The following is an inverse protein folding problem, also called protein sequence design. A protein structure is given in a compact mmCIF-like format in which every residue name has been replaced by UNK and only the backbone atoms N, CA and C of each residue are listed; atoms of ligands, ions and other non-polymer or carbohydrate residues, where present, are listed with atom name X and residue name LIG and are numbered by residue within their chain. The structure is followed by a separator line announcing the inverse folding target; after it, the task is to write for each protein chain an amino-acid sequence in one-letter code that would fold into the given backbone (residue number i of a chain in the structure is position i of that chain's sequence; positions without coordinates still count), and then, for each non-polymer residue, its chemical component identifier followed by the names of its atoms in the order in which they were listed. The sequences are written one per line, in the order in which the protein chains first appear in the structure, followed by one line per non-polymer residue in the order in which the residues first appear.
data_IF_352207396148
#
_entry.id   IF_352207396148
#
_cell.length_a   1.000
_cell.length_b   1.000
_cell.length_c   1.000
_cell.angle_alpha   90.00
_cell.angle_beta   90.00
_cell.angle_gamma   90.00
#
_symmetry.space_group_name_H-M   'P 1'
#
loop_
_entity.id
_entity.type
_entity.pdbx_description
1 polymer ?
#
# COMPACT_ATOMS: atom_id res chain seq x y z
N UNK A 1 68.63 -55.49 -28.55
CA UNK A 1 67.82 -56.26 -26.62
C UNK A 1 67.70 -54.77 -26.08
N UNK A 2 66.56 -54.70 -26.09
CA UNK A 2 65.62 -52.50 -25.34
C UNK A 2 65.87 -52.87 -23.81
N UNK A 3 66.79 -53.74 -22.69
CA UNK A 3 66.55 -53.55 -21.60
C UNK A 3 68.03 -53.20 -20.73
N UNK A 4 68.84 -52.62 -21.81
CA UNK A 4 70.25 -52.19 -21.18
C UNK A 4 69.78 -50.82 -20.10
N UNK A 5 70.04 -51.13 -18.92
CA UNK A 5 69.54 -49.69 -17.63
C UNK A 5 70.27 -48.41 -18.19
N UNK A 6 71.35 -48.45 -18.98
CA UNK A 6 71.92 -47.42 -19.16
C UNK A 6 71.31 -46.72 -20.27
N UNK A 7 70.24 -47.11 -21.15
CA UNK A 7 69.32 -46.72 -22.19
C UNK A 7 68.16 -46.24 -21.32
N UNK A 8 67.24 -47.05 -20.96
CA UNK A 8 66.13 -47.06 -19.76
C UNK A 8 66.03 -45.55 -18.50
N UNK A 9 67.25 -45.38 -18.67
CA UNK A 9 67.22 -44.15 -17.31
C UNK A 9 66.82 -42.77 -18.03
N UNK A 10 67.73 -42.26 -19.40
CA UNK A 10 68.03 -41.36 -19.89
C UNK A 10 66.39 -41.45 -20.59
N UNK A 11 66.02 -42.38 -21.49
CA UNK A 11 64.47 -42.51 -22.47
C UNK A 11 63.69 -42.50 -21.32
N UNK A 12 63.46 -42.52 -19.49
CA UNK A 12 62.42 -42.42 -18.97
C UNK A 12 62.29 -40.71 -18.33
N UNK A 13 63.76 -40.14 -18.41
CA UNK A 13 63.81 -38.76 -18.09
C UNK A 13 63.02 -37.99 -19.32
N UNK A 14 63.65 -38.38 -20.70
CA UNK A 14 62.92 -37.54 -22.04
C UNK A 14 61.68 -37.99 -21.99
N UNK A 15 60.39 -38.99 -22.08
CA UNK A 15 59.73 -39.31 -21.83
C UNK A 15 59.22 -38.31 -20.55
N UNK A 16 59.45 -38.15 -19.82
CA UNK A 16 58.70 -37.09 -18.85
C UNK A 16 58.85 -36.11 -18.86
N UNK A 17 59.93 -35.69 -19.71
CA UNK A 17 59.75 -34.07 -20.19
C UNK A 17 59.29 -34.06 -21.54
N UNK A 18 59.50 -35.06 -22.05
CA UNK A 18 58.17 -34.97 -23.52
C UNK A 18 56.57 -34.24 -23.27
N UNK A 19 56.38 -34.43 -21.89
CA UNK A 19 54.80 -35.22 -21.67
C UNK A 19 54.53 -33.70 -21.43
N UNK A 20 55.19 -32.52 -20.40
CA UNK A 20 54.56 -31.08 -20.81
C UNK A 20 55.11 -30.77 -21.46
N UNK A 21 55.65 -30.76 -22.48
CA UNK A 21 56.33 -30.08 -23.69
C UNK A 21 55.24 -30.44 -24.75
N UNK A 22 54.90 -31.59 -24.91
CA UNK A 22 53.61 -31.93 -25.47
C UNK A 22 52.23 -31.61 -25.24
N UNK A 23 51.92 -31.42 -23.94
CA UNK A 23 51.08 -30.94 -23.33
C UNK A 23 50.91 -29.03 -23.65
N UNK A 24 51.99 -28.54 -23.48
CA UNK A 24 52.31 -27.37 -23.40
C UNK A 24 52.26 -26.90 -24.86
N UNK A 25 52.95 -27.55 -26.44
CA UNK A 25 52.57 -27.61 -28.09
C UNK A 25 50.72 -28.00 -27.91
N UNK A 26 50.48 -28.30 -26.89
CA UNK A 26 48.96 -28.76 -27.75
C UNK A 26 47.86 -27.62 -27.09
N UNK A 27 48.52 -27.13 -25.32
CA UNK A 27 47.51 -25.72 -25.34
C UNK A 27 47.76 -24.42 -26.23
N UNK A 28 49.45 -24.52 -26.72
CA UNK A 28 49.30 -23.62 -27.38
C UNK A 28 48.66 -23.01 -28.84
N UNK A 29 48.37 -24.49 -29.40
CA UNK A 29 47.39 -25.22 -30.86
C UNK A 29 46.15 -24.48 -30.77
N UNK A 30 45.92 -24.27 -29.09
CA UNK A 30 44.63 -24.26 -28.51
C UNK A 30 43.95 -25.55 -28.94
N UNK A 31 44.47 -26.94 -29.36
CA UNK A 31 43.44 -28.18 -29.17
C UNK A 31 42.67 -28.34 -28.02
N UNK A 32 42.95 -27.82 -26.99
CA UNK A 32 42.20 -28.07 -25.96
C UNK A 32 41.81 -26.93 -24.86
N UNK A 33 40.74 -26.60 -24.35
CA UNK A 33 40.29 -25.59 -23.46
C UNK A 33 39.70 -25.86 -22.43
N UNK A 34 40.22 -25.40 -21.42
CA UNK A 34 39.08 -25.87 -20.29
C UNK A 34 38.03 -24.11 -19.87
N UNK A 35 36.63 -24.36 -19.62
CA UNK A 35 35.83 -23.48 -19.48
C UNK A 35 35.70 -24.07 -18.49
N UNK A 36 35.22 -22.89 -17.45
CA UNK A 36 35.04 -22.74 -15.64
C UNK A 36 33.53 -23.09 -15.87
N UNK A 37 32.96 -23.49 -14.40
CA UNK A 37 31.45 -23.41 -14.56
C UNK A 37 30.85 -21.62 -14.30
N UNK A 38 29.63 -21.20 -15.44
CA UNK A 38 29.71 -20.16 -15.63
C UNK A 38 30.53 -19.36 -16.64
N UNK A 39 30.88 -19.80 -16.87
CA UNK A 39 31.77 -18.96 -18.18
C UNK A 39 31.75 -19.17 -19.97
N UNK A 40 31.90 -18.48 -20.43
CA UNK A 40 31.91 -19.03 -21.79
C UNK A 40 32.98 -18.09 -22.38
N UNK A 41 33.72 -19.17 -23.51
CA UNK A 41 34.90 -18.66 -24.25
C UNK A 41 34.53 -18.19 -25.72
N UNK A 42 34.62 -17.52 -26.19
CA UNK A 42 33.89 -16.28 -27.20
C UNK A 42 35.63 -16.67 -28.10
N UNK A 43 35.51 -17.42 -29.54
CA UNK A 43 35.97 -17.39 -30.04
C UNK A 43 36.18 -16.22 -31.39
N UNK A 44 37.18 -15.93 -32.38
CA UNK A 44 36.99 -15.15 -33.28
C UNK A 44 38.00 -15.40 -34.42
N UNK A 45 37.99 -15.01 -35.28
CA UNK A 45 39.14 -15.77 -36.29
C UNK A 45 38.99 -14.23 -37.07
N UNK A 46 40.16 -13.98 -37.66
CA UNK A 46 40.23 -12.98 -38.61
C UNK A 46 38.91 -11.54 -38.42
N UNK A 47 38.81 -10.84 -37.08
CA UNK A 47 37.74 -10.42 -36.87
C UNK A 47 36.33 -10.94 -36.78
N UNK A 48 36.46 -12.08 -36.88
CA UNK A 48 34.79 -12.38 -37.41
C UNK A 48 34.66 -13.74 -36.21
N UNK A 49 33.50 -13.60 -35.45
CA UNK A 49 32.80 -14.82 -34.67
C UNK A 49 32.97 -15.88 -34.76
N UNK A 50 33.59 -16.88 -34.51
CA UNK A 50 33.64 -18.60 -35.02
C UNK A 50 32.66 -19.14 -34.27
N UNK A 51 32.59 -18.61 -33.24
CA UNK A 51 31.23 -19.53 -31.95
C UNK A 51 31.96 -19.17 -30.75
N UNK A 52 30.83 -19.79 -29.44
CA UNK A 52 30.96 -20.03 -28.26
C UNK A 52 30.75 -21.16 -27.40
N UNK A 53 32.25 -21.23 -26.82
CA UNK A 53 32.33 -22.38 -25.64
C UNK A 53 31.08 -22.08 -24.75
N UNK A 54 30.13 -22.22 -24.00
CA UNK A 54 29.90 -22.70 -22.81
C UNK A 54 29.12 -23.80 -22.10
N UNK A 55 30.06 -24.94 -22.65
CA UNK A 55 29.87 -25.99 -22.09
C UNK A 55 30.84 -25.76 -20.96
N UNK A 56 30.71 -26.15 -19.45
CA UNK A 56 32.04 -26.36 -19.04
C UNK A 56 32.68 -27.73 -18.48
N UNK A 57 33.92 -27.71 -18.46
CA UNK A 57 34.69 -28.84 -18.66
C UNK A 57 36.06 -28.75 -19.48
N UNK A 58 36.61 -29.85 -19.80
CA UNK A 58 37.41 -29.95 -21.01
C UNK A 58 36.80 -30.05 -22.66
N UNK A 59 36.80 -28.80 -23.50
CA UNK A 59 36.31 -28.97 -24.86
C UNK A 59 37.30 -28.50 -25.50
N UNK A 60 37.02 -29.32 -26.95
CA UNK A 60 37.75 -29.27 -27.90
C UNK A 60 37.69 -28.57 -29.00
N UNK A 61 38.29 -27.36 -28.70
CA UNK A 61 38.10 -26.20 -30.00
C UNK A 61 37.56 -27.25 -31.62
N UNK A 62 38.64 -27.75 -31.80
CA UNK A 62 38.99 -28.82 -33.37
C UNK A 62 37.69 -29.38 -33.46
N UNK A 63 36.92 -30.11 -32.55
CA UNK A 63 35.97 -30.85 -32.64
C UNK A 63 34.70 -29.73 -33.00
N UNK A 64 34.35 -28.82 -32.37
CA UNK A 64 33.51 -27.77 -32.64
C UNK A 64 33.63 -26.91 -33.84
N UNK A 65 34.56 -26.06 -34.02
CA UNK A 65 35.06 -25.08 -35.05
C UNK A 65 35.51 -25.75 -35.82
N UNK A 66 35.86 -27.27 -35.84
CA UNK A 66 36.79 -27.69 -37.38
C UNK A 66 38.24 -27.57 -37.40
N UNK A 67 39.15 -27.32 -38.85
CA UNK A 67 40.72 -27.05 -38.62
C UNK A 67 41.11 -25.89 -38.58
N UNK A 68 39.71 -24.62 -38.63
CA UNK A 68 40.13 -23.60 -38.47
C UNK A 68 40.80 -22.69 -36.74
N UNK A 69 40.11 -24.02 -36.00
CA UNK A 69 40.29 -23.63 -34.31
C UNK A 69 41.93 -24.06 -34.16
N UNK A 70 42.98 -24.30 -35.20
CA UNK A 70 44.21 -24.67 -34.96
C UNK A 70 44.49 -23.07 -35.33
N UNK A 71 44.45 -22.36 -36.09
CA UNK A 71 44.42 -20.85 -36.71
C UNK A 71 44.29 -19.92 -35.20
N UNK A 72 43.62 -20.03 -34.51
CA UNK A 72 43.11 -19.23 -33.45
C UNK A 72 44.09 -18.22 -33.00
N UNK A 73 45.34 -19.31 -32.18
CA UNK A 73 46.57 -18.72 -31.64
C UNK A 73 47.16 -17.90 -32.17
N UNK A 74 47.28 -17.47 -33.93
CA UNK A 74 47.99 -16.89 -34.58
C UNK A 74 46.99 -15.56 -35.24
N UNK A 75 46.05 -16.15 -35.59
CA UNK A 75 45.14 -14.87 -36.04
C UNK A 75 43.55 -14.76 -35.60
N UNK A 76 43.65 -15.99 -34.51
CA UNK A 76 42.37 -15.21 -33.93
C UNK A 76 42.63 -14.26 -32.48
N UNK A 77 41.48 -14.15 -31.70
CA UNK A 77 41.46 -14.44 -30.49
C UNK A 77 40.60 -14.63 -29.64
N UNK A 78 40.70 -15.70 -28.44
CA UNK A 78 39.69 -16.23 -27.63
C UNK A 78 39.30 -15.30 -26.26
N UNK A 79 38.53 -15.24 -25.67
CA UNK A 79 38.05 -13.88 -25.20
C UNK A 79 37.18 -14.85 -24.00
N UNK A 80 37.54 -15.11 -22.76
CA UNK A 80 36.40 -15.45 -21.60
C UNK A 80 35.68 -14.42 -21.33
N UNK A 81 34.48 -14.90 -20.99
CA UNK A 81 32.82 -13.86 -20.83
C UNK A 81 32.81 -14.68 -19.30
N UNK A 82 32.53 -14.03 -18.15
CA UNK A 82 32.27 -14.68 -17.25
C UNK A 82 30.12 -14.01 -17.17
N UNK A 83 29.76 -15.45 -16.91
CA UNK A 83 27.80 -15.32 -17.04
C UNK A 83 27.90 -15.57 -15.81
N UNK A 84 28.25 -15.37 -14.55
CA UNK A 84 27.88 -15.37 -13.19
C UNK A 84 26.93 -14.35 -12.87
N UNK A 85 26.20 -14.48 -12.17
CA UNK A 85 24.84 -13.54 -11.79
C UNK A 85 25.75 -12.35 -10.89
N UNK A 86 25.77 -10.46 -11.09
CA UNK A 86 26.44 -9.76 -10.79
C UNK A 86 25.65 -8.97 -9.86
N UNK A 87 25.45 -8.38 -9.02
CA UNK A 87 24.92 -7.44 -8.30
C UNK A 87 25.73 -6.02 -8.59
N UNK A 88 25.16 -4.56 -8.99
CA UNK A 88 25.51 -3.73 -8.95
C UNK A 88 24.31 -2.45 -8.22
N UNK A 89 25.34 -1.70 -7.62
CA UNK A 89 24.30 -0.84 -6.81
C UNK A 89 24.93 0.46 -7.45
N UNK A 90 23.66 1.34 -7.86
CA UNK A 90 23.72 2.89 -8.12
C UNK A 90 23.34 3.69 -7.14
N UNK A 91 23.89 4.34 -5.95
CA UNK A 91 23.97 5.44 -5.49
C UNK A 91 23.70 6.63 -5.39
N UNK A 92 22.83 7.29 -4.55
CA UNK A 92 22.35 8.95 -4.66
C UNK A 92 22.22 9.37 -6.19
N UNK A 93 21.11 8.61 -6.84
CA UNK A 93 20.85 8.87 -7.85
C UNK A 93 19.41 10.09 -7.62
N UNK A 94 20.01 11.34 -8.37
CA UNK A 94 18.90 12.55 -7.35
C UNK A 94 17.76 12.39 -8.75
N UNK A 95 16.47 12.27 -7.68
CA UNK A 95 15.12 12.63 -8.65
C UNK A 95 14.18 13.38 -8.10
N UNK A 96 13.67 13.65 -8.76
CA UNK A 96 12.11 15.09 -8.69
C UNK A 96 11.06 14.39 -8.42
N UNK A 97 10.03 13.77 -7.37
CA UNK A 97 9.05 13.59 -7.30
C UNK A 97 8.12 14.44 -8.42
N UNK A 98 6.75 14.20 -8.97
CA UNK A 98 6.01 14.63 -9.58
C UNK A 98 5.79 16.45 -9.19
N UNK A 99 5.42 16.37 -7.78
CA UNK A 99 5.25 17.58 -7.19
C UNK A 99 6.66 18.28 -7.11
N UNK A 100 7.83 18.20 -7.84
CA UNK A 100 8.97 18.79 -7.53
C UNK A 100 9.70 18.85 -6.21
N UNK A 101 9.67 17.52 -5.73
CA UNK A 101 10.55 17.07 -4.64
C UNK A 101 11.65 16.64 -4.68
N UNK A 102 12.81 16.78 -4.52
CA UNK A 102 14.17 16.20 -4.60
C UNK A 102 14.62 15.48 -3.08
N UNK A 103 14.66 14.53 -4.04
CA UNK A 103 15.27 12.95 -3.19
C UNK A 103 16.09 12.31 -3.89
N UNK A 104 17.19 11.53 -3.09
CA UNK A 104 17.90 10.81 -3.40
C UNK A 104 17.36 9.44 -3.17
N UNK A 105 18.04 8.44 -4.08
CA UNK A 105 17.44 7.12 -4.76
C UNK A 105 18.33 6.11 -4.55
N UNK A 106 18.89 5.13 -3.56
CA UNK A 106 19.75 3.81 -3.92
C UNK A 106 18.58 2.56 -4.57
N UNK A 107 19.51 2.31 -5.61
CA UNK A 107 18.94 1.18 -6.80
C UNK A 107 19.54 0.12 -6.88
N UNK A 108 19.51 -1.00 -6.44
CA UNK A 108 19.92 -2.20 -6.52
C UNK A 108 19.41 -3.07 -7.82
N UNK A 109 20.63 -3.87 -8.59
CA UNK A 109 20.31 -4.30 -9.65
C UNK A 109 20.48 -5.59 -9.65
N UNK A 110 20.52 -6.88 -10.46
CA UNK A 110 20.74 -7.69 -11.03
C UNK A 110 21.09 -8.47 -12.34
N UNK A 111 22.13 -8.41 -12.85
CA UNK A 111 22.63 -8.82 -14.06
C UNK A 111 22.92 -9.97 -14.43
N UNK A 112 23.15 -10.30 -15.56
CA UNK A 112 23.61 -11.79 -15.69
C UNK A 112 23.85 -11.45 -17.53
N UNK A 113 25.20 -12.42 -17.91
CA UNK A 113 25.38 -12.27 -19.65
C UNK A 113 24.91 -13.65 -19.92
N UNK A 114 24.06 -12.97 -20.53
CA UNK A 114 23.22 -14.19 -21.67
C UNK A 114 23.72 -14.66 -22.73
N UNK A 115 23.85 -13.58 -23.82
CA UNK A 115 24.57 -14.00 -25.14
C UNK A 115 25.91 -13.57 -24.79
N UNK A 116 27.20 -13.91 -24.48
CA UNK A 116 28.86 -13.30 -24.56
C UNK A 116 29.01 -12.60 -25.98
N UNK A 117 28.56 -13.16 -27.10
CA UNK A 117 28.70 -12.22 -28.37
C UNK A 117 28.24 -10.89 -28.01
N UNK A 118 26.95 -11.16 -28.05
CA UNK A 118 26.23 -9.78 -27.98
C UNK A 118 26.88 -8.81 -26.87
N UNK A 119 27.50 -9.25 -25.91
CA UNK A 119 28.20 -8.72 -24.59
C UNK A 119 29.69 -8.35 -25.20
N UNK A 120 30.19 -8.95 -26.09
CA UNK A 120 31.75 -8.25 -26.40
C UNK A 120 31.62 -7.50 -27.42
N UNK A 121 30.42 -7.29 -28.33
CA UNK A 121 30.98 -6.88 -29.97
C UNK A 121 29.62 -5.48 -30.10
N UNK A 122 28.99 -5.78 -29.31
CA UNK A 122 27.49 -4.77 -29.84
C UNK A 122 27.46 -3.52 -29.19
N UNK A 123 28.31 -3.52 -28.10
CA UNK A 123 28.32 -2.36 -27.21
C UNK A 123 29.88 -1.94 -26.54
N UNK A 124 30.66 -1.16 -26.50
CA UNK A 124 31.87 -0.60 -26.23
C UNK A 124 32.27 -1.05 -24.95
N UNK A 125 31.37 -0.10 -24.26
CA UNK A 125 30.81 -0.41 -22.89
C UNK A 125 29.63 -0.75 -22.18
N UNK A 126 28.80 -2.26 -22.17
CA UNK A 126 27.88 -2.66 -22.32
C UNK A 126 27.52 -2.41 -20.59
N UNK A 127 28.40 -2.60 -19.65
CA UNK A 127 28.13 -2.33 -18.24
C UNK A 127 27.78 -1.05 -17.87
N UNK A 128 28.61 0.10 -18.65
CA UNK A 128 28.18 0.95 -18.34
C UNK A 128 27.33 1.97 -18.98
N UNK A 129 26.50 0.98 -19.80
CA UNK A 129 25.18 1.50 -20.85
C UNK A 129 24.09 0.61 -20.17
N UNK A 130 24.37 -0.33 -19.60
CA UNK A 130 23.25 -0.65 -18.72
C UNK A 130 22.46 0.06 -17.24
N UNK A 131 24.23 0.65 -16.42
CA UNK A 131 23.67 0.76 -15.54
C UNK A 131 23.10 2.76 -15.65
N UNK A 132 23.89 3.60 -17.06
CA UNK A 132 22.89 4.51 -17.71
C UNK A 132 21.80 4.12 -17.39
N UNK A 133 20.86 3.19 -18.65
CA UNK A 133 19.65 2.60 -18.93
C UNK A 133 18.99 2.50 -17.45
N UNK A 134 19.72 2.12 -16.39
CA UNK A 134 18.54 1.47 -15.51
C UNK A 134 18.68 3.09 -14.36
N UNK A 135 19.70 3.57 -14.80
CA UNK A 135 19.67 5.21 -14.14
C UNK A 135 18.22 5.70 -14.27
N UNK A 136 18.43 6.13 -15.95
CA UNK A 136 17.42 6.81 -16.44
C UNK A 136 15.92 6.41 -17.18
N UNK A 137 15.96 4.81 -16.44
CA UNK A 137 14.88 4.40 -16.52
C UNK A 137 13.77 4.73 -15.18
N UNK A 138 14.94 4.53 -13.76
CA UNK A 138 14.60 4.77 -12.71
C UNK A 138 13.71 6.41 -12.13
N UNK A 139 15.15 7.24 -13.11
CA UNK A 139 14.01 8.39 -13.14
C UNK A 139 13.28 9.00 -13.24
N UNK A 140 12.85 8.23 -14.74
CA UNK A 140 11.74 8.93 -15.61
C UNK A 140 10.65 8.08 -14.69
N UNK A 141 11.08 6.61 -13.83
CA UNK A 141 9.85 5.85 -13.37
C UNK A 141 8.99 6.64 -12.24
N UNK A 142 10.32 7.53 -11.55
CA UNK A 142 10.23 7.92 -10.14
C UNK A 142 9.54 9.31 -10.36
N UNK A 143 10.16 9.74 -11.62
CA UNK A 143 9.88 11.44 -11.51
C UNK A 143 8.23 11.82 -12.19
N UNK A 144 7.24 10.35 -12.57
CA UNK A 144 6.20 10.44 -13.03
C UNK A 144 5.10 10.07 -11.89
N UNK A 145 5.71 10.24 -10.76
CA UNK A 145 5.13 9.43 -9.28
C UNK A 145 4.73 10.18 -8.07
N UNK A 146 3.73 10.34 -7.59
CA UNK A 146 3.00 11.14 -6.48
C UNK A 146 3.92 10.09 -5.24
N UNK A 147 4.33 11.34 -4.49
CA UNK A 147 5.34 10.49 -3.51
C UNK A 147 4.91 9.62 -2.26
N UNK A 148 3.06 9.61 -2.46
CA UNK A 148 2.38 8.57 -1.73
C UNK A 148 2.49 7.57 -2.00
N UNK A 149 2.47 7.68 -3.38
CA UNK A 149 2.34 6.04 -3.91
C UNK A 149 4.38 5.19 -4.45
N UNK A 150 4.99 6.52 -4.08
CA UNK A 150 6.83 5.86 -4.04
C UNK A 150 6.63 5.46 -2.57
N UNK A 151 6.14 5.75 -1.67
CA UNK A 151 6.53 5.05 -0.49
C UNK A 151 5.71 3.94 0.15
N UNK A 152 4.55 4.07 -0.66
CA UNK A 152 3.70 2.57 -0.82
C UNK A 152 4.02 1.40 -1.30
N UNK A 153 4.08 1.52 -2.84
CA UNK A 153 4.10 0.24 -3.50
C UNK A 153 5.56 0.52 -4.26
N UNK A 154 6.45 0.16 -3.60
CA UNK A 154 7.97 -0.16 -4.07
C UNK A 154 8.15 -1.13 -4.71
N UNK A 155 7.80 -2.01 -4.94
CA UNK A 155 7.65 -3.46 -5.55
C UNK A 155 7.24 -3.17 -7.16
N UNK A 156 5.74 -2.46 -7.44
CA UNK A 156 5.55 -2.06 -8.21
C UNK A 156 6.28 -1.29 -9.44
N UNK A 157 7.05 -0.19 -8.64
CA UNK A 157 8.03 0.46 -9.36
C UNK A 157 9.21 -0.73 -9.90
N UNK A 158 9.89 -1.52 -9.20
CA UNK A 158 10.99 -2.13 -9.14
C UNK A 158 10.73 -3.34 -10.46
N UNK A 159 9.23 -3.63 -10.80
CA UNK A 159 9.01 -4.30 -11.90
C UNK A 159 8.91 -3.35 -12.95
N UNK A 160 8.32 -1.99 -13.11
CA UNK A 160 8.02 -0.88 -14.10
C UNK A 160 9.67 -0.64 -14.72
N UNK A 161 10.81 -0.59 -13.63
CA UNK A 161 11.71 0.03 -13.94
C UNK A 161 12.77 -1.15 -14.93
N UNK A 162 12.59 -2.45 -14.21
CA UNK A 162 12.75 -3.95 -15.23
C UNK A 162 12.19 -4.05 -16.52
N UNK A 163 10.60 -3.53 -16.69
CA UNK A 163 10.08 -3.94 -17.56
C UNK A 163 10.91 -2.85 -18.58
N UNK A 164 10.92 -1.76 -18.10
CA UNK A 164 11.31 -0.53 -19.28
C UNK A 164 12.80 -1.05 -19.71
N UNK A 165 13.61 -1.44 -19.14
CA UNK A 165 15.24 -1.68 -18.84
C UNK A 165 15.51 -3.10 -19.60
N UNK A 166 14.50 -4.35 -19.84
CA UNK A 166 14.71 -5.45 -20.07
C UNK A 166 15.04 -5.42 -21.42
N UNK A 167 14.50 -4.98 -22.48
CA UNK A 167 14.38 -5.14 -24.08
C UNK A 167 15.49 -4.13 -24.49
N UNK A 168 15.89 -3.17 -23.85
CA UNK A 168 17.64 -2.99 -23.95
C UNK A 168 18.82 -3.59 -23.69
N UNK A 169 18.49 -4.16 -22.46
CA UNK A 169 19.56 -4.79 -21.62
C UNK A 169 19.85 -6.24 -23.02
N UNK A 170 18.82 -6.61 -23.00
CA UNK A 170 18.70 -8.15 -24.05
C UNK A 170 19.41 -7.59 -25.28
N UNK A 171 19.60 -6.71 -25.93
CA UNK A 171 20.32 -6.07 -26.96
C UNK A 171 21.60 -6.19 -26.75
N UNK A 172 22.21 -5.94 -25.55
CA UNK A 172 23.88 -5.82 -25.05
C UNK A 172 24.13 -7.16 -24.43
N UNK A 173 23.51 -8.47 -24.79
CA UNK A 173 23.92 -9.83 -24.08
C UNK A 173 23.21 -9.63 -22.50
N UNK A 174 22.80 -8.69 -21.87
CA UNK A 174 22.44 -9.12 -20.68
C UNK A 174 21.01 -9.58 -20.57
N UNK A 175 20.45 -10.62 -19.54
CA UNK A 175 19.62 -10.76 -18.38
C UNK A 175 19.24 -9.87 -17.43
N UNK A 176 18.54 -9.22 -17.47
CA UNK A 176 18.33 -8.24 -15.95
C UNK A 176 17.69 -9.01 -14.83
N UNK A 177 17.90 -9.13 -13.98
CA UNK A 177 17.89 -9.94 -13.17
C UNK A 177 16.59 -8.76 -12.06
N UNK A 178 16.45 -8.96 -10.51
CA UNK A 178 15.63 -8.19 -9.97
C UNK A 178 16.69 -7.03 -10.21
N UNK A 179 15.23 -6.02 -9.76
CA UNK A 179 15.16 -4.45 -10.05
C UNK A 179 15.10 -4.07 -7.87
N UNK A 180 15.59 -3.75 -7.52
CA UNK A 180 15.14 -3.21 -5.79
C UNK A 180 15.52 -1.26 -5.53
N UNK A 181 14.43 -0.91 -5.36
CA UNK A 181 14.41 0.66 -4.79
C UNK A 181 14.63 0.50 -3.74
N UNK A 182 15.94 0.85 -2.65
CA UNK A 182 16.63 0.33 -1.42
C UNK A 182 16.07 1.47 -0.34
N UNK A 183 16.95 2.71 -0.93
CA UNK A 183 17.25 4.09 -0.28
C UNK A 183 16.21 5.13 -0.84
N UNK A 184 15.84 5.72 -0.61
CA UNK A 184 15.04 6.77 -0.66
C UNK A 184 15.32 7.82 0.65
N UNK A 185 15.92 9.19 0.14
CA UNK A 185 15.78 10.00 1.47
C UNK A 185 16.23 11.74 1.15
N UNK A 186 15.49 12.69 1.15
CA UNK A 186 15.18 13.46 0.97
C UNK A 186 16.52 14.18 1.48
N UNK A 187 16.90 15.21 0.12
CA UNK A 187 17.84 15.84 0.48
C UNK A 187 17.99 16.94 1.32
N UNK A 188 16.76 17.56 1.65
CA UNK A 188 16.60 19.13 2.14
C UNK A 188 15.65 18.53 3.33
N UNK A 189 16.15 18.59 4.29
CA UNK A 189 15.73 18.70 6.17
C UNK A 189 14.05 20.13 5.80
N UNK A 190 14.74 21.07 5.61
CA UNK A 190 13.29 21.98 5.56
C UNK A 190 12.18 21.80 5.04
N UNK A 191 12.41 21.04 3.32
CA UNK A 191 11.60 20.08 2.48
C UNK A 191 10.79 18.59 3.68
N UNK A 192 11.47 17.82 4.18
CA UNK A 192 10.85 16.58 5.12
C UNK A 192 9.98 17.68 6.04
N UNK A 193 10.39 18.70 6.47
CA UNK A 193 9.27 19.44 7.49
C UNK A 193 8.25 19.72 6.85
N UNK A 194 8.56 20.77 6.27
CA UNK A 194 7.48 20.95 5.12
C UNK A 194 6.35 19.74 4.62
N UNK A 195 6.98 18.98 3.98
CA UNK A 195 6.02 17.35 3.62
C UNK A 195 5.37 16.83 4.54
N UNK A 196 5.89 16.58 6.34
CA UNK A 196 5.18 16.32 7.48
C UNK A 196 3.86 17.23 7.95
N UNK A 197 4.13 18.18 7.67
CA UNK A 197 2.93 19.27 7.75
C UNK A 197 2.37 19.28 6.97
N UNK A 198 2.46 18.97 5.66
CA UNK A 198 0.93 19.01 4.65
C UNK A 198 0.38 17.67 5.18
N UNK A 199 1.40 16.42 5.13
CA UNK A 199 0.80 15.48 5.63
C UNK A 199 -0.25 15.25 6.87
N UNK A 200 0.70 16.14 7.78
CA UNK A 200 -0.40 16.26 9.18
C UNK A 200 -1.38 17.07 8.86
N UNK A 201 -1.60 18.33 8.50
CA UNK A 201 -2.91 19.25 8.00
C UNK A 201 -3.69 18.29 7.20
N UNK A 202 -3.16 17.59 6.28
CA UNK A 202 -4.13 16.25 5.60
C UNK A 202 -4.96 15.81 6.19
N UNK A 203 -4.16 14.97 7.44
CA UNK A 203 -4.98 13.95 8.39
C UNK A 203 -5.26 14.66 9.23
N UNK A 204 -5.40 15.72 9.85
CA UNK A 204 -6.12 16.54 10.66
C UNK A 204 -7.63 16.82 9.64
N UNK A 205 -7.32 17.49 8.46
CA UNK A 205 -8.78 17.30 7.47
C UNK A 205 -9.57 16.21 7.42
N UNK A 206 -9.12 15.33 7.23
CA UNK A 206 -9.44 13.79 6.90
C UNK A 206 -10.20 13.57 8.18
N UNK A 207 -9.74 13.80 9.08
CA UNK A 207 -10.02 13.42 10.78
C UNK A 207 -11.44 14.34 11.26
N UNK A 208 -11.36 15.59 10.48
CA UNK A 208 -12.12 16.44 10.54
C UNK A 208 -13.79 16.06 9.76
N UNK A 209 -12.82 15.82 8.64
CA UNK A 209 -13.93 15.61 7.65
C UNK A 209 -15.21 14.39 8.02
N UNK A 210 -14.26 13.09 8.32
CA UNK A 210 -15.28 11.77 8.58
C UNK A 210 -15.83 12.18 10.39
N UNK A 211 -15.13 13.07 11.49
CA UNK A 211 -16.02 13.15 12.85
C UNK A 211 -17.30 14.06 12.35
N UNK A 212 -16.99 15.78 11.03
CA UNK A 212 -18.17 16.32 10.58
C UNK A 212 -19.22 15.03 10.11
N UNK A 213 -18.82 14.14 9.26
CA UNK A 213 -19.80 12.76 8.69
C UNK A 213 -20.53 12.01 9.52
N UNK A 214 -19.70 11.77 10.77
CA UNK A 214 -20.07 11.12 11.77
C UNK A 214 -21.65 11.98 12.22
N UNK A 215 -21.17 13.33 13.02
CA UNK A 215 -21.92 14.10 13.74
C UNK A 215 -23.24 13.91 12.85
N UNK A 216 -23.04 13.98 11.29
CA UNK A 216 -24.30 14.54 10.32
C UNK A 216 -25.29 13.21 10.63
N UNK A 217 -24.62 12.07 10.28
CA UNK A 217 -25.64 11.03 10.63
C UNK A 217 -26.29 10.64 11.94
N UNK A 218 -25.43 11.13 13.31
CA UNK A 218 -25.74 10.88 14.13
C UNK A 218 -27.30 11.88 14.02
N UNK A 219 -27.00 13.07 13.76
CA UNK A 219 -28.12 14.60 13.59
C UNK A 219 -29.26 13.59 12.54
N UNK A 220 -28.59 13.41 11.60
CA UNK A 220 -29.97 12.39 10.18
C UNK A 220 -31.14 11.32 11.33
N UNK A 221 -29.99 10.20 12.14
CA UNK A 221 -31.09 9.13 12.64
C UNK A 221 -31.65 10.28 13.96
N UNK A 222 -31.12 11.10 14.95
CA UNK A 222 -32.30 11.59 15.79
C UNK A 222 -33.39 12.10 15.28
N UNK A 223 -33.36 13.12 14.00
CA UNK A 223 -34.23 13.77 13.41
C UNK A 223 -35.27 12.82 12.99
N UNK A 224 -34.97 11.66 12.06
CA UNK A 224 -35.40 10.69 11.75
C UNK A 224 -36.23 9.89 12.68
N UNK A 225 -35.58 9.52 14.25
CA UNK A 225 -36.38 9.00 15.30
C UNK A 225 -37.17 9.90 16.06
N UNK A 226 -36.84 10.98 16.14
CA UNK A 226 -37.97 12.40 17.07
C UNK A 226 -39.17 12.17 15.36
N UNK A 227 -38.97 12.23 14.77
CA UNK A 227 -40.00 12.49 13.50
C UNK A 227 -41.00 11.34 13.67
N UNK A 228 -40.48 9.99 13.70
CA UNK A 228 -41.15 8.37 13.75
C UNK A 228 -41.83 8.56 15.10
N UNK A 229 -41.40 9.03 16.00
CA UNK A 229 -42.00 9.22 17.74
C UNK A 229 -42.88 9.97 17.75
N UNK A 230 -42.79 10.88 16.88
CA UNK A 230 -44.04 11.86 17.22
C UNK A 230 -45.13 11.62 16.30
N UNK A 231 -44.94 11.24 14.72
CA UNK A 231 -45.69 10.02 14.17
C UNK A 231 -46.45 8.74 14.69
N UNK A 232 -45.65 8.03 15.37
CA UNK A 232 -46.59 7.21 16.23
C UNK A 232 -47.60 8.04 17.54
N UNK A 233 -47.17 8.92 18.32
CA UNK A 233 -47.49 9.88 18.95
C UNK A 233 -49.20 10.37 18.65
N UNK A 234 -48.85 10.98 17.34
CA UNK A 234 -49.85 11.75 17.03
C UNK A 234 -50.72 10.74 15.97
N UNK A 235 -50.92 9.42 16.00
CA UNK A 235 -51.63 8.53 15.46
C UNK A 235 -52.28 7.69 16.72
N UNK A 236 -51.51 7.94 17.62
CA UNK A 236 -52.07 7.23 19.20
C UNK A 236 -52.98 8.17 19.72
N UNK A 237 -52.76 9.55 19.66
CA UNK A 237 -53.87 10.06 20.16
C UNK A 237 -55.06 10.65 19.26
N UNK A 238 -54.73 10.45 17.96
CA UNK A 238 -55.67 10.10 17.08
C UNK A 238 -56.87 9.07 16.69
N UNK A 239 -56.12 7.99 17.17
CA UNK A 239 -56.94 6.45 17.92
C UNK A 239 -57.62 6.70 18.95
N UNK A 240 -57.01 7.70 19.74
CA UNK A 240 -57.94 7.76 21.56
C UNK A 240 -59.24 7.44 21.18
N UNK A 241 -59.89 9.07 20.73
CA UNK A 241 -61.08 9.21 20.78
C UNK A 241 -62.22 8.45 20.16
N UNK A 242 -61.27 7.67 18.77
CA UNK A 242 -61.99 6.32 18.51
C UNK A 242 -62.39 4.92 19.27
N UNK A 243 -61.20 4.54 20.10
CA UNK A 243 -61.78 3.81 21.31
C UNK A 243 -62.38 4.72 22.05
N UNK A 244 -62.66 5.36 22.77
CA UNK A 244 -63.26 6.01 23.69
C UNK A 244 -64.60 6.28 22.90
N UNK A 245 -64.76 6.37 22.13
CA UNK A 245 -66.19 6.43 21.37
C UNK A 245 -66.92 5.30 20.51
N UNK A 246 -66.30 4.06 20.76
CA UNK A 246 -66.40 2.62 20.55
C UNK A 246 -66.77 2.38 22.14
N UNK A 247 -66.46 2.59 23.03
CA UNK A 247 -66.74 1.91 24.40
C UNK A 247 -67.64 2.10 24.80
N UNK A 248 -68.02 4.18 24.55
CA UNK A 248 -68.92 4.99 25.08
C UNK A 248 -70.30 4.32 24.37
N UNK A 249 -70.15 3.60 23.06
CA UNK A 249 -71.64 3.76 22.10
C UNK A 249 -71.93 2.55 22.61
N UNK A 250 -71.08 1.25 23.11
CA UNK A 250 -70.79 0.17 23.70
C UNK A 250 -71.80 0.41 25.08
N UNK A 251 -71.66 1.37 25.96
CA UNK A 251 -71.99 1.72 27.53
C UNK A 251 -73.58 2.23 26.90
N UNK A 252 -73.90 2.64 25.75
CA UNK A 252 -75.13 3.36 25.48
C UNK A 252 -75.75 2.33 25.34
N UNK A 253 -75.56 1.63 24.39
CA UNK A 253 -76.24 0.80 24.24
C UNK A 253 -77.07 -0.64 25.47
N UNK A 254 -76.14 -0.95 26.39
CA UNK A 254 -76.25 -1.64 27.51
C UNK A 254 -77.00 -1.05 28.62
N UNK A 255 -77.09 0.59 28.58
CA UNK A 255 -77.34 1.17 29.60
C UNK A 255 -77.49 2.93 29.59
N UNK A 256 -78.39 3.38 29.43
CA UNK A 256 -78.26 4.95 28.91
C UNK A 256 -78.05 5.69 29.84
N UNK A 257 -78.43 5.45 30.82
CA UNK A 257 -78.86 6.69 32.39
C UNK A 257 -76.88 6.20 33.12
N UNK A 258 -76.46 4.86 32.72
CA UNK A 258 -74.79 5.36 33.01
C UNK A 258 -74.54 5.89 32.17
N UNK A 259 -74.24 6.18 31.07
CA UNK A 259 -73.71 6.77 29.96
C UNK A 259 -73.60 8.44 30.20
N UNK A 260 -74.96 8.52 30.51
CA UNK A 260 -75.41 10.09 31.26
C UNK A 260 -74.52 10.94 32.26
N UNK A 261 -74.76 9.40 32.99
CA UNK A 261 -73.71 9.90 34.43
C UNK A 261 -72.22 9.86 34.11
N UNK A 262 -71.87 8.80 33.05
CA UNK A 262 -70.02 9.08 32.76
C UNK A 262 -70.09 10.41 32.17
N UNK A 263 -70.62 10.84 31.11
CA UNK A 263 -70.81 12.31 30.41
C UNK A 263 -70.60 13.49 31.20
N UNK A 264 -71.55 13.61 32.35
CA UNK A 264 -71.37 14.57 33.24
C UNK A 264 -70.16 14.85 34.42
N UNK A 265 -69.61 13.01 34.61
CA UNK A 265 -68.85 13.24 35.27
C UNK A 265 -67.17 13.67 34.61
N UNK A 266 -66.98 13.23 33.05
CA UNK A 266 -65.79 13.58 32.00
C UNK A 266 -66.01 14.52 31.84
N UNK A 267 -67.52 15.64 31.69
CA UNK A 267 -67.52 17.50 31.09
C UNK A 267 -67.17 18.41 32.58
N UNK A 268 -67.51 17.49 34.20
CA UNK A 268 -66.70 17.80 35.49
C UNK A 268 -65.33 18.12 35.53
N UNK A 269 -64.95 16.70 35.00
CA UNK A 269 -63.37 16.62 34.95
C UNK A 269 -62.50 17.57 34.06
N UNK A 270 -63.06 17.36 32.81
CA UNK A 270 -62.60 18.39 31.71
C UNK A 270 -62.49 20.33 32.30
N UNK A 271 -63.22 20.81 32.82
CA UNK A 271 -63.91 21.85 33.49
C UNK A 271 -62.52 21.62 34.81
N UNK A 272 -62.41 20.98 35.28
CA UNK A 272 -61.22 20.66 36.28
C UNK A 272 -60.16 20.75 35.81
N UNK A 273 -59.91 20.36 35.04
CA UNK A 273 -58.54 20.44 33.90
C UNK A 273 -57.96 21.75 33.19
N UNK A 274 -59.36 22.41 32.82
CA UNK A 274 -58.86 23.80 31.80
C UNK A 274 -59.27 24.57 32.70
N UNK A 275 -59.34 24.64 33.90
CA UNK A 275 -58.93 26.04 35.10
C UNK A 275 -59.59 26.99 35.17
N UNK A 276 -60.92 26.36 34.68
CA UNK A 276 -61.86 27.41 34.76
C UNK A 276 -62.33 27.61 35.95
N UNK A 277 -62.41 28.75 36.17
CA UNK A 277 -63.26 29.54 37.68
C UNK A 277 -64.83 28.97 37.71
N UNK A 278 -65.11 27.86 38.66
CA UNK A 278 -66.44 27.12 38.42
C UNK A 278 -67.78 28.02 39.58
N UNK A 279 -67.59 29.08 38.87
CA UNK A 279 -68.38 29.52 40.04
C UNK A 279 -69.85 29.88 39.26
N UNK A 280 -70.26 29.11 38.16
CA UNK A 280 -71.72 28.74 37.20
C UNK A 280 -72.03 27.41 37.58
N UNK A 281 -71.72 26.22 38.29
CA UNK A 281 -71.94 25.21 38.27
C UNK A 281 -73.33 25.04 38.88
N UNK A 282 -74.51 24.26 37.83
CA UNK A 282 -75.34 23.69 38.83
C UNK A 282 -75.74 23.17 39.75
N UNK A 283 -76.42 22.98 41.32
CA UNK A 283 -76.22 22.37 42.32
C UNK A 283 -75.48 20.82 42.34
N UNK A 284 -76.03 20.47 41.49
CA UNK A 284 -76.14 18.76 41.42
C UNK A 284 -74.50 18.53 40.89
N UNK A 285 -74.23 19.33 40.40
CA UNK A 285 -72.69 19.38 39.44
C UNK A 285 -71.38 19.68 40.60
N UNK A 286 -71.86 20.53 41.62
CA UNK A 286 -70.92 21.02 42.99
C UNK A 286 -70.84 19.61 43.76
N UNK A 287 -71.38 19.03 43.56
CA UNK A 287 -71.51 17.57 44.86
C UNK A 287 -70.05 16.35 44.03
N UNK A 288 -70.78 16.41 42.89
CA UNK A 288 -69.64 15.49 41.95
C UNK A 288 -67.66 16.23 42.01
N UNK A 289 -67.97 17.59 42.11
CA UNK A 289 -66.80 18.48 41.74
C UNK A 289 -66.32 18.21 43.05
N UNK A 290 -66.93 17.94 44.33
CA UNK A 290 -66.51 18.23 45.79
C UNK A 290 -66.05 16.76 46.19
N UNK A 291 -66.31 15.80 45.35
CA UNK A 291 -66.02 14.23 45.59
C UNK A 291 -64.70 13.97 44.93
N UNK A 292 -64.67 14.72 43.55
CA UNK A 292 -63.34 14.58 42.92
C UNK A 292 -62.09 15.27 43.32
N UNK A 293 -62.54 16.53 43.94
CA UNK A 293 -61.47 17.60 44.17
C UNK A 293 -60.75 16.94 45.61
N UNK A 294 -60.89 15.70 46.32
CA UNK A 294 -60.80 15.67 47.85
C UNK A 294 -59.47 15.24 48.08
N UNK A 295 -58.32 15.53 47.00
CA UNK A 295 -57.03 15.31 47.03
C UNK A 295 -55.89 16.79 47.45
N UNK A 296 -55.90 16.98 48.69
CA UNK A 296 -55.18 18.02 49.28
C UNK A 296 -54.32 18.88 48.26
N UNK A 297 -54.76 19.79 48.38
CA UNK A 297 -53.76 21.03 47.65
C UNK A 297 -52.86 21.80 49.03
N UNK A 298 -51.55 21.67 48.76
CA UNK A 298 -50.47 22.64 49.84
C UNK A 298 -49.41 22.73 48.59
N UNK A 299 -49.66 23.66 47.62
CA UNK A 299 -48.85 24.25 46.79
C UNK A 299 -48.70 25.96 47.16
N UNK A 300 -47.64 26.11 47.69
CA UNK A 300 -46.91 27.46 48.06
C UNK A 300 -46.51 27.78 46.48
N UNK A 301 -46.79 28.76 46.01
CA UNK A 301 -45.81 29.34 44.94
C UNK A 301 -44.62 29.66 45.00
N UNK A 302 -43.49 28.87 44.39
CA UNK A 302 -41.99 29.71 44.62
C UNK A 302 -41.62 31.07 43.75
N UNK A 303 -41.48 31.76 44.75
CA UNK A 303 -40.77 33.07 44.17
C UNK A 303 -40.12 33.18 42.69
N UNK A 304 -40.14 34.50 42.11
CA UNK A 304 -39.67 34.64 41.39
C UNK A 304 -37.83 35.34 41.51
N UNK A 305 -36.94 34.54 40.84
CA UNK A 305 -35.34 34.92 41.47
C UNK A 305 -34.39 34.69 40.11
N UNK A 306 -34.56 35.63 39.61
CA UNK A 306 -33.26 36.25 38.72
C UNK A 306 -31.90 35.16 37.82
N UNK A 307 -32.18 35.69 36.59
CA UNK A 307 -30.92 35.78 36.01
C UNK A 307 -29.75 35.63 36.30
N UNK A 308 -28.73 34.40 35.89
CA UNK A 308 -27.35 34.88 35.70
C UNK A 308 -26.76 33.03 35.33
N UNK A 309 -26.92 33.25 34.30
CA UNK A 309 -25.72 31.69 33.85
C UNK A 309 -24.61 31.80 33.41
N UNK A 310 -23.51 32.22 34.31
CA UNK A 310 -22.46 32.35 34.12
C UNK A 310 -21.76 30.88 34.02
N UNK A 311 -21.04 31.00 32.37
CA UNK A 311 -20.64 29.42 32.08
C UNK A 311 -19.35 29.02 32.70
N UNK A 312 -19.38 27.56 33.26
CA UNK A 312 -17.88 27.11 33.74
C UNK A 312 -17.92 26.14 32.26
N UNK A 313 -16.84 26.51 31.46
CA UNK A 313 -16.11 25.99 30.84
C UNK A 313 -15.17 25.31 31.33
N UNK A 314 -15.46 23.89 31.45
CA UNK A 314 -14.21 22.62 32.06
C UNK A 314 -12.84 22.53 31.25
N UNK A 315 -12.19 23.16 31.39
CA UNK A 315 -10.65 22.60 31.08
C UNK A 315 -10.68 21.22 31.48
N UNK A 316 -10.22 20.90 30.33
CA UNK A 316 -9.83 19.01 30.62
C UNK A 316 -8.28 19.51 30.03
N UNK A 317 -7.73 19.52 31.29
CA UNK A 317 -6.25 19.53 31.62
C UNK A 317 -6.08 18.09 31.09
N UNK A 318 -5.07 17.98 30.30
CA UNK A 318 -4.23 16.62 29.33
C UNK A 318 -3.34 16.42 30.61
N UNK A 319 -2.93 15.51 31.61
CA UNK A 319 -1.55 14.72 31.67
C UNK A 319 -0.09 14.85 31.05
N UNK A 320 0.64 15.16 30.78
CA UNK A 320 1.76 14.95 29.83
C UNK A 320 2.66 14.59 31.01
N UNK A 321 1.99 13.22 31.03
CA UNK A 321 3.21 12.31 31.97
C UNK A 321 3.06 10.36 31.39
N UNK A 322 3.52 10.12 29.89
CA UNK A 322 3.82 8.68 29.86
C UNK A 322 4.43 8.73 28.63
N UNK A 323 5.87 9.10 28.06
CA UNK A 323 6.71 8.41 27.03
C UNK A 323 8.03 8.71 27.54
N UNK A 324 8.84 8.03 28.29
CA UNK A 324 10.37 7.14 28.37
C UNK A 324 10.06 6.30 27.69
#
# INVERSE_FOLDING_TARGET
MPNDPATLIPAFFAGLLAIPILLGIARFLSLYTIVNEQEAVVYTFLGKVMGVLDEPGLQWPLVHFGPKAILVPLFGTRQPVNMKLRQRYLRNQMVNSEEGTPMSVGVWYEMQVSDPVAYLFNNADPEGSLEANVASATISTLSNLEMDKLLEDRHQLSRQVRATVSPLSEKWGFRLGSVYIRKVAFTDREMVDNITDKVVKRLVQVTSAMKQDGENRVGLIKSQTAYKVSEQLAQAAATRPAVVGETLNEIAADDPEVLDALMQVMEAEQLIESGADVDVLPPEARVLVSLAGGGESSATPPASGDSSASGRLARFQIDEGVLR
#
